data_IF_548010495880
#
_entry.id   IF_548010495880
#
_cell.length_a   1.000
_cell.length_b   1.000
_cell.length_c   1.000
_cell.angle_alpha   90.00
_cell.angle_beta   90.00
_cell.angle_gamma   90.00
#
_symmetry.space_group_name_H-M   'P 1'
#
loop_
_entity.id
_entity.type
_entity.pdbx_description
1 polymer ?
#
# COMPACT_ATOMS: atom_id res chain seq x y z
N UNK A 1 21.09 6.89 19.13
CA UNK A 1 19.98 7.02 18.94
C UNK A 1 19.73 5.56 18.44
N UNK A 2 18.71 4.52 19.02
CA UNK A 2 18.31 3.07 18.49
C UNK A 2 17.15 3.56 17.46
N UNK A 3 17.59 2.28 16.39
CA UNK A 3 17.23 2.34 15.27
C UNK A 3 15.25 2.09 16.16
N UNK A 4 14.17 2.80 15.58
CA UNK A 4 12.85 2.58 15.84
C UNK A 4 12.42 1.28 15.53
N UNK A 5 11.55 0.59 15.98
CA UNK A 5 10.80 -0.50 15.13
C UNK A 5 9.95 -0.25 14.11
N UNK A 6 10.07 -1.28 13.70
CA UNK A 6 8.82 -1.05 12.08
C UNK A 6 7.37 -0.97 12.77
N UNK A 7 6.88 -1.21 13.67
CA UNK A 7 5.70 -0.72 14.29
C UNK A 7 5.70 0.35 14.36
N UNK A 8 6.69 0.91 14.89
CA UNK A 8 7.14 2.55 15.74
C UNK A 8 7.03 3.56 14.31
N UNK A 9 7.65 2.83 13.11
CA UNK A 9 7.82 3.62 11.87
C UNK A 9 6.34 3.53 11.64
N UNK A 10 5.66 2.66 11.50
CA UNK A 10 4.35 2.70 10.29
C UNK A 10 3.13 2.98 11.63
N UNK A 11 2.98 3.04 12.98
CA UNK A 11 2.51 3.75 13.51
C UNK A 11 2.49 5.32 13.77
N UNK A 12 3.44 5.72 13.48
CA UNK A 12 4.38 6.96 13.45
C UNK A 12 3.93 7.99 12.46
N UNK A 13 3.93 6.70 10.74
CA UNK A 13 3.05 7.82 9.70
C UNK A 13 1.58 7.67 9.38
N UNK A 14 1.26 6.60 10.21
CA UNK A 14 -0.12 6.48 10.18
C UNK A 14 -0.52 7.69 11.48
N UNK A 15 -0.25 8.07 12.28
CA UNK A 15 -0.82 9.11 13.22
C UNK A 15 -0.55 10.70 12.25
N UNK A 16 0.55 10.54 11.47
CA UNK A 16 0.92 11.76 10.68
C UNK A 16 0.09 11.94 9.53
N UNK A 17 -0.72 11.11 8.95
CA UNK A 17 -2.15 11.11 8.09
C UNK A 17 -3.21 11.35 8.59
N UNK A 18 -3.13 11.19 9.78
CA UNK A 18 -4.39 11.99 10.66
C UNK A 18 -4.42 13.72 10.25
N UNK A 19 -3.23 14.08 10.77
CA UNK A 19 -3.08 15.48 10.96
C UNK A 19 -2.23 16.05 9.67
N UNK A 20 -2.54 17.58 9.50
CA UNK A 20 -2.15 17.69 8.06
C UNK A 20 -0.78 17.89 7.95
N UNK A 21 0.04 17.09 6.82
CA UNK A 21 1.27 17.12 6.98
C UNK A 21 1.23 17.39 5.17
N UNK A 22 2.83 17.56 5.19
CA UNK A 22 2.94 17.42 3.71
C UNK A 22 3.88 16.13 3.12
N UNK A 23 3.59 16.04 2.25
CA UNK A 23 3.50 14.27 1.74
C UNK A 23 4.70 14.22 1.12
N UNK A 24 5.50 15.14 0.43
CA UNK A 24 7.03 14.98 0.57
C UNK A 24 7.69 14.63 1.50
N UNK A 25 7.61 15.30 3.16
CA UNK A 25 8.18 15.00 4.23
C UNK A 25 7.94 14.09 4.67
N UNK A 26 6.47 13.35 4.61
CA UNK A 26 6.20 12.31 5.36
C UNK A 26 7.10 11.01 4.55
N UNK A 27 7.01 10.77 3.30
CA UNK A 27 7.39 9.97 2.46
C UNK A 27 8.72 9.91 3.03
N UNK A 28 9.43 11.42 2.83
CA UNK A 28 10.90 11.21 3.16
C UNK A 28 11.29 10.95 4.59
N UNK A 29 10.48 10.69 5.53
CA UNK A 29 10.52 10.24 6.77
C UNK A 29 10.50 9.14 7.13
N UNK A 30 9.32 8.35 6.35
CA UNK A 30 9.27 7.06 6.11
C UNK A 30 9.91 6.15 5.84
N UNK A 31 10.55 6.61 4.48
CA UNK A 31 11.75 5.70 3.80
C UNK A 31 13.55 5.91 4.65
N UNK A 32 13.70 7.01 5.29
CA UNK A 32 14.67 6.77 5.89
C UNK A 32 14.34 6.03 7.67
N UNK A 33 13.09 6.44 8.35
CA UNK A 33 13.24 5.07 9.29
C UNK A 33 12.85 4.17 8.91
N UNK A 34 12.49 3.84 7.60
CA UNK A 34 12.23 2.44 7.13
C UNK A 34 13.56 2.02 6.97
N UNK A 35 14.47 2.62 5.95
CA UNK A 35 15.38 1.93 5.73
C UNK A 35 16.43 1.40 6.92
N UNK A 36 16.38 2.45 7.88
CA UNK A 36 17.09 2.15 9.33
C UNK A 36 16.95 0.85 9.77
N UNK A 37 14.87 0.90 9.94
CA UNK A 37 14.11 -0.13 10.44
C UNK A 37 14.82 -2.22 10.05
N UNK A 38 14.89 -1.65 8.88
CA UNK A 38 14.93 -3.15 7.66
C UNK A 38 16.36 -3.32 7.57
N UNK A 39 17.31 -2.22 8.37
CA UNK A 39 18.63 -2.82 8.38
C UNK A 39 19.32 -2.53 7.04
N UNK A 40 18.76 -1.99 5.79
CA UNK A 40 18.90 -1.86 4.16
C UNK A 40 19.69 -0.53 4.01
N UNK A 41 20.50 -0.53 3.21
CA UNK A 41 21.54 0.65 3.06
C UNK A 41 20.93 2.11 2.27
N UNK A 42 19.65 1.67 1.61
CA UNK A 42 19.02 2.79 0.92
C UNK A 42 18.11 2.32 0.60
N UNK A 43 17.19 3.64 0.39
CA UNK A 43 15.60 3.50 -0.61
C UNK A 43 15.23 4.87 -1.12
N UNK A 44 14.87 4.69 -3.17
CA UNK A 44 14.05 5.19 -3.38
C UNK A 44 12.57 4.94 -3.93
N UNK A 45 11.91 6.13 -4.29
CA UNK A 45 10.61 5.96 -4.20
C UNK A 45 10.20 6.47 -5.74
N UNK A 46 9.88 5.97 -6.89
CA UNK A 46 9.60 6.34 -7.85
C UNK A 46 8.20 6.28 -7.85
N UNK A 47 6.95 7.18 -8.74
CA UNK A 47 6.20 7.16 -9.23
C UNK A 47 5.46 7.53 -10.45
N UNK A 48 4.37 7.06 -11.17
CA UNK A 48 3.99 7.63 -12.68
C UNK A 48 3.21 9.25 -11.93
N UNK A 49 3.90 9.97 -13.10
CA UNK A 49 3.28 11.26 -12.80
C UNK A 49 2.36 11.46 -14.50
N UNK A 50 0.87 12.10 -13.81
CA UNK A 50 -0.05 12.10 -14.96
C UNK A 50 0.00 12.46 -16.23
N UNK A 51 1.30 12.24 -17.05
CA UNK A 51 1.48 12.36 -18.51
C UNK A 51 2.61 10.84 -18.54
N UNK A 52 2.12 9.95 -17.79
CA UNK A 52 2.24 8.61 -17.96
C UNK A 52 4.08 7.89 -17.68
N UNK A 53 4.97 9.34 -17.55
CA UNK A 53 6.24 9.22 -17.34
C UNK A 53 6.37 8.72 -15.82
N UNK A 54 7.94 8.38 -15.77
CA UNK A 54 7.86 7.68 -14.20
C UNK A 54 8.58 9.41 -13.63
N UNK A 55 9.06 9.44 -12.51
CA UNK A 55 9.10 10.23 -11.62
C UNK A 55 9.83 9.90 -10.19
N UNK A 56 11.00 10.46 -10.07
CA UNK A 56 11.83 10.25 -8.56
C UNK A 56 10.80 11.52 -7.48
N UNK A 57 10.32 10.74 -6.95
CA UNK A 57 9.23 11.26 -5.76
C UNK A 57 10.09 11.40 -4.52
N UNK A 58 10.68 10.42 -3.48
CA UNK A 58 11.61 10.49 -2.87
C UNK A 58 12.50 9.42 -2.69
N UNK A 59 13.84 9.53 -2.01
CA UNK A 59 14.80 9.11 -2.00
C UNK A 59 15.99 9.02 -0.75
N UNK A 60 16.46 8.33 -0.01
CA UNK A 60 17.03 8.42 1.09
C UNK A 60 18.88 9.23 1.10
N UNK A 61 18.84 9.49 -0.05
CA UNK A 61 20.04 9.96 -0.31
C UNK A 61 20.30 10.54 -1.34
N UNK A 62 21.05 11.42 -1.86
CA UNK A 62 21.38 12.09 -3.21
C UNK A 62 21.85 11.18 -4.11
N UNK A 63 22.55 10.08 -3.69
CA UNK A 63 23.26 8.99 -4.90
C UNK A 63 21.99 8.52 -5.61
N UNK A 64 21.08 7.64 -4.64
CA UNK A 64 19.95 7.17 -4.62
C UNK A 64 18.85 7.82 -6.01
N UNK A 65 19.13 9.29 -5.52
CA UNK A 65 18.17 10.10 -6.50
C UNK A 65 18.74 10.22 -7.44
N UNK A 66 20.33 10.16 -7.84
CA UNK A 66 20.71 9.92 -8.96
C UNK A 66 20.74 8.81 -9.96
N UNK A 67 20.87 7.41 -9.35
CA UNK A 67 20.55 6.17 -9.60
C UNK A 67 19.27 6.29 -10.34
N UNK A 68 18.15 6.88 -9.37
CA UNK A 68 16.52 6.30 -9.58
C UNK A 68 15.76 6.95 -11.05
N UNK A 69 16.65 8.47 -11.31
CA UNK A 69 16.77 9.41 -12.11
C UNK A 69 17.48 8.89 -13.67
N UNK A 70 18.39 8.28 -13.24
CA UNK A 70 19.10 7.43 -14.27
C UNK A 70 18.52 6.27 -14.74
N UNK A 71 17.48 5.98 -13.91
CA UNK A 71 16.69 4.08 -14.30
C UNK A 71 15.14 4.76 -15.44
N UNK A 72 15.10 5.63 -14.75
CA UNK A 72 13.65 6.62 -15.30
C UNK A 72 13.95 7.33 -16.57
N UNK A 73 15.10 7.93 -16.73
CA UNK A 73 15.52 8.45 -17.96
C UNK A 73 16.02 7.63 -19.30
N UNK A 74 17.09 6.29 -18.72
CA UNK A 74 17.30 5.16 -19.62
C UNK A 74 15.68 4.50 -19.63
N UNK A 75 14.91 4.42 -19.73
CA UNK A 75 13.41 3.56 -19.18
C UNK A 75 14.45 2.33 -19.02
N UNK A 76 15.35 1.87 -18.22
CA UNK A 76 15.74 0.46 -17.59
C UNK A 76 16.06 0.66 -16.06
N UNK A 77 15.68 -0.38 -15.69
CA UNK A 77 16.50 -0.96 -14.06
C UNK A 77 15.56 -1.19 -13.44
N UNK A 78 15.73 -1.67 -12.17
CA UNK A 78 14.70 -2.55 -11.59
C UNK A 78 13.13 -1.62 -11.12
N UNK A 79 13.25 -0.36 -11.23
CA UNK A 79 12.21 0.05 -10.53
C UNK A 79 11.13 0.21 -11.61
N UNK A 80 11.60 0.64 -12.93
CA UNK A 80 10.99 0.63 -14.06
C UNK A 80 10.32 -1.00 -14.69
N UNK A 81 11.15 -2.02 -14.21
CA UNK A 81 10.93 -3.63 -14.82
C UNK A 81 9.56 -3.78 -13.56
N UNK A 82 9.89 -3.40 -12.11
CA UNK A 82 8.89 -3.53 -11.12
C UNK A 82 7.53 -3.12 -11.45
N UNK A 83 7.64 -1.54 -11.94
CA UNK A 83 6.16 -0.35 -12.14
C UNK A 83 6.14 -1.56 -13.47
N UNK A 84 6.53 -2.09 -14.30
CA UNK A 84 6.06 -2.81 -15.79
C UNK A 84 5.28 -4.03 -15.05
N UNK A 85 5.56 -4.44 -14.92
CA UNK A 85 5.21 -6.19 -13.96
C UNK A 85 4.45 -5.92 -13.52
N UNK A 86 4.47 -4.95 -12.92
CA UNK A 86 3.35 -4.66 -11.29
C UNK A 86 3.38 -5.92 -10.24
N UNK A 87 4.72 -6.19 -10.44
CA UNK A 87 5.37 -7.87 -9.41
C UNK A 87 6.61 -7.10 -8.78
N UNK A 88 6.91 -7.89 -7.68
CA UNK A 88 8.19 -7.97 -7.07
C UNK A 88 9.39 -7.75 -7.93
N UNK A 89 10.72 -6.93 -8.17
CA UNK A 89 11.75 -7.33 -8.87
C UNK A 89 13.03 -7.53 -8.17
N UNK A 90 13.70 -8.31 -8.18
CA UNK A 90 14.72 -8.91 -7.51
C UNK A 90 16.24 -9.26 -8.02
N UNK A 91 17.13 -8.69 -7.84
CA UNK A 91 18.32 -9.25 -8.50
C UNK A 91 19.76 -9.08 -7.62
N UNK A 92 20.42 -10.14 -7.33
CA UNK A 92 21.47 -10.83 -6.40
C UNK A 92 22.96 -10.61 -7.16
N UNK A 93 23.68 -9.95 -6.45
CA UNK A 93 25.42 -9.76 -7.14
C UNK A 93 25.18 -9.07 -8.35
N UNK A 94 26.33 -8.39 -8.30
CA UNK A 94 26.54 -7.23 -9.38
C UNK A 94 26.79 -7.52 -10.74
N UNK A 95 27.12 -8.84 -10.69
CA UNK A 95 27.42 -9.25 -12.55
C UNK A 95 25.89 -9.51 -12.78
N UNK A 96 24.76 -9.78 -12.34
CA UNK A 96 23.52 -10.24 -12.64
C UNK A 96 22.66 -8.89 -12.83
N UNK A 97 22.56 -7.78 -11.73
CA UNK A 97 22.55 -6.53 -11.88
C UNK A 97 23.05 -6.02 -13.31
N UNK A 98 24.07 -6.31 -13.66
CA UNK A 98 25.13 -5.55 -15.00
C UNK A 98 24.26 -6.16 -16.04
N UNK A 99 23.98 -7.24 -15.77
CA UNK A 99 23.12 -8.46 -17.16
C UNK A 99 22.20 -8.21 -17.23
N UNK A 100 21.02 -7.35 -16.31
CA UNK A 100 20.31 -7.35 -16.69
C UNK A 100 19.58 -5.99 -17.14
N UNK A 101 20.12 -5.58 -16.53
CA UNK A 101 20.05 -3.64 -17.00
C UNK A 101 21.87 -3.41 -17.01
N UNK A 102 21.80 -3.16 -18.59
CA UNK A 102 23.15 -2.69 -18.63
C UNK A 102 24.28 -1.59 -18.49
N UNK A 103 22.89 -0.59 -17.99
CA UNK A 103 22.92 1.11 -18.11
C UNK A 103 22.55 1.18 -16.38
N UNK A 104 21.71 1.17 -16.29
CA UNK A 104 21.50 1.46 -14.71
C UNK A 104 22.21 -0.09 -13.80
N UNK A 105 22.24 -0.85 -14.48
CA UNK A 105 22.83 -1.96 -13.49
C UNK A 105 24.51 -1.53 -13.00
N UNK A 106 25.27 -1.12 -14.06
CA UNK A 106 26.42 -0.70 -14.33
C UNK A 106 26.30 0.19 -12.95
N UNK A 107 25.52 1.43 -12.89
CA UNK A 107 25.51 2.60 -12.01
C UNK A 107 25.41 2.47 -11.07
N UNK A 108 24.59 1.16 -10.68
CA UNK A 108 24.39 0.65 -9.14
C UNK A 108 24.97 -0.18 -8.71
N UNK A 109 26.28 -0.73 -9.51
CA UNK A 109 27.12 -1.45 -9.28
C UNK A 109 28.54 -0.45 -8.66
N UNK A 110 28.55 0.70 -9.46
CA UNK A 110 29.54 1.57 -9.46
C UNK A 110 28.68 2.08 -7.92
N UNK A 111 27.67 2.17 -7.82
CA UNK A 111 27.56 3.42 -6.25
C UNK A 111 27.92 2.48 -5.09
N UNK A 112 28.32 1.08 -5.13
CA UNK A 112 28.54 -0.10 -4.15
C UNK A 112 27.47 -0.81 -4.18
N UNK A 113 26.53 -0.97 -4.19
CA UNK A 113 25.19 -2.04 -4.39
C UNK A 113 25.89 -2.99 -4.83
N UNK A 114 25.15 -4.17 -4.58
CA UNK A 114 25.32 -5.64 -4.38
C UNK A 114 23.91 -6.06 -4.35
N UNK A 115 22.79 -5.75 -4.38
CA UNK A 115 21.42 -5.93 -4.72
C UNK A 115 20.38 -5.25 -4.44
N UNK A 116 19.23 -5.50 -5.54
CA UNK A 116 18.28 -4.37 -5.46
C UNK A 116 17.21 -5.51 -5.12
N UNK A 117 16.09 -4.84 -4.67
CA UNK A 117 14.68 -5.24 -4.50
C UNK A 117 13.99 -4.01 -4.62
N UNK A 118 12.65 -4.55 -5.64
CA UNK A 118 11.93 -3.48 -6.48
C UNK A 118 10.53 -3.95 -5.71
N UNK A 119 9.61 -2.62 -5.44
CA UNK A 119 8.44 -3.51 -5.20
C UNK A 119 7.44 -2.41 -5.55
N UNK A 120 6.19 -3.01 -5.89
CA UNK A 120 5.43 -2.39 -7.16
C UNK A 120 4.96 -1.64 -5.60
N UNK A 121 4.25 -0.35 -6.00
CA UNK A 121 3.27 0.48 -5.80
C UNK A 121 1.99 -0.09 -5.95
N UNK A 122 1.20 -0.70 -5.30
CA UNK A 122 -0.14 -1.03 -6.49
C UNK A 122 -1.39 -0.11 -5.43
N UNK A 123 -2.49 0.02 -6.14
CA UNK A 123 -3.96 0.24 -6.22
C UNK A 123 -4.42 -0.25 -7.42
N UNK A 124 -5.70 -1.39 -6.63
CA UNK A 124 -6.27 -1.76 -7.09
C UNK A 124 -6.20 -2.97 -8.11
N UNK A 125 -4.63 -3.62 -8.38
CA UNK A 125 -4.19 -3.91 -9.62
C UNK A 125 -3.30 -3.11 -9.93
N UNK A 126 -3.29 -1.86 -10.33
CA UNK A 126 -2.97 -1.53 -11.00
C UNK A 126 -1.37 -0.67 -10.50
N UNK A 127 -0.42 -0.98 -10.67
CA UNK A 127 0.96 -0.08 -10.39
C UNK A 127 1.37 1.36 -10.77
N UNK A 128 1.61 2.16 -9.48
CA UNK A 128 1.41 3.59 -9.75
C UNK A 128 2.77 3.68 -9.51
N UNK A 129 3.69 3.24 -9.38
CA UNK A 129 5.37 2.81 -8.95
C UNK A 129 5.99 2.34 -8.53
N UNK A 130 7.14 2.40 -8.16
CA UNK A 130 7.94 1.42 -7.38
C UNK A 130 8.60 1.98 -6.63
N UNK A 131 9.08 1.04 -5.11
CA UNK A 131 9.35 1.31 -4.01
C UNK A 131 11.34 0.16 -4.61
N UNK A 132 12.54 1.42 -4.42
CA UNK A 132 13.33 0.43 -4.59
C UNK A 132 14.10 0.70 -2.87
N UNK A 133 14.85 -0.80 -2.89
CA UNK A 133 15.51 -1.41 -1.71
C UNK A 133 16.73 -1.58 -1.95
N UNK A 134 18.05 -1.27 -1.87
CA UNK A 134 19.22 -1.28 -2.36
C UNK A 134 19.98 -1.78 -0.66
N UNK A 135 21.18 -2.93 -1.02
CA UNK A 135 21.78 -3.39 0.02
C UNK A 135 22.92 -3.61 -0.67
N UNK A 136 24.35 -3.03 0.06
CA UNK A 136 25.64 -3.08 -0.30
C UNK A 136 26.24 -5.20 -0.20
N UNK A 137 25.40 -5.42 0.45
CA UNK A 137 25.23 -7.16 0.75
C UNK A 137 24.90 -7.94 -0.65
N UNK A 138 25.24 -8.75 -0.94
CA UNK A 138 24.77 -9.72 -2.00
C UNK A 138 23.56 -10.29 -1.51
N UNK A 139 22.99 -11.06 -0.42
CA UNK A 139 21.93 -11.14 0.59
C UNK A 139 21.02 -10.79 -0.22
N UNK A 140 19.91 -11.90 0.03
CA UNK A 140 18.81 -11.53 -0.49
C UNK A 140 18.01 -11.09 1.00
N UNK A 141 17.21 -10.19 0.92
CA UNK A 141 15.82 -9.79 1.95
C UNK A 141 15.62 -11.24 2.52
N UNK A 142 15.37 -11.14 3.74
CA UNK A 142 14.45 -12.63 4.25
C UNK A 142 12.95 -11.77 3.95
N UNK A 143 12.37 -12.98 4.43
CA UNK A 143 10.42 -12.98 4.10
C UNK A 143 9.63 -11.91 5.11
N UNK A 144 10.81 -12.00 6.24
CA UNK A 144 9.70 -10.62 7.11
C UNK A 144 10.41 -9.35 6.67
N UNK A 145 11.38 -9.08 6.17
CA UNK A 145 11.84 -7.95 5.58
C UNK A 145 11.93 -7.80 3.92
N UNK A 146 11.15 -8.64 3.12
CA UNK A 146 10.40 -8.49 2.37
C UNK A 146 8.61 -8.52 2.36
N UNK A 147 7.89 -8.56 3.53
CA UNK A 147 6.97 -8.50 4.04
C UNK A 147 6.70 -7.15 4.69
N UNK A 148 7.62 -6.49 5.44
CA UNK A 148 8.26 -4.95 5.50
C UNK A 148 8.25 -3.76 4.72
N UNK A 149 8.95 -4.67 3.85
CA UNK A 149 9.47 -3.75 2.47
C UNK A 149 8.26 -3.59 2.00
N UNK A 150 7.33 -4.42 1.83
CA UNK A 150 5.70 -4.65 1.46
C UNK A 150 4.90 -3.13 1.85
N UNK A 151 4.68 -3.83 3.27
CA UNK A 151 4.22 -3.26 3.90
C UNK A 151 4.33 -1.18 3.79
N UNK A 152 5.71 -0.81 4.01
CA UNK A 152 6.05 0.33 3.68
C UNK A 152 5.74 1.09 2.19
N UNK A 153 5.91 -0.09 1.48
CA UNK A 153 5.39 0.35 -0.06
C UNK A 153 3.77 0.67 -0.16
N UNK A 154 3.29 -0.13 0.92
CA UNK A 154 1.85 -0.11 0.64
C UNK A 154 1.37 1.25 1.65
N UNK A 155 2.06 1.73 2.50
CA UNK A 155 2.03 3.03 3.39
C UNK A 155 2.30 3.97 2.56
N UNK A 156 3.12 3.78 1.68
CA UNK A 156 3.54 5.16 0.98
C UNK A 156 2.48 5.31 -0.58
N UNK A 157 1.70 4.10 -0.62
CA UNK A 157 0.69 4.51 -1.78
C UNK A 157 -0.53 4.98 -0.98
N UNK A 158 -0.69 4.54 0.15
CA UNK A 158 -1.93 5.29 0.48
C UNK A 158 -1.39 6.96 0.97
N UNK A 159 -0.51 7.29 1.18
CA UNK A 159 0.10 8.62 1.66
C UNK A 159 0.12 9.15 0.58
N UNK A 160 0.60 9.14 -0.80
CA UNK A 160 0.61 9.74 -2.12
C UNK A 160 -1.46 10.00 -2.22
N UNK A 161 -2.01 8.50 -2.09
CA UNK A 161 -3.11 8.75 -2.98
C UNK A 161 -4.38 9.64 -1.97
N UNK A 162 -3.73 10.12 -0.53
CA UNK A 162 -4.54 11.10 0.47
C UNK A 162 -4.35 12.11 -0.06
N UNK A 163 -3.14 12.88 -0.99
CA UNK A 163 -2.36 13.73 -1.31
C UNK A 163 -3.00 14.40 -2.43
N UNK A 164 -3.75 13.46 -2.87
CA UNK A 164 -4.68 13.75 -4.24
C UNK A 164 -5.77 14.47 -4.04
N UNK A 165 -5.25 15.85 -3.32
CA UNK A 165 -7.03 16.54 -3.24
C UNK A 165 -7.93 15.81 -2.90
N UNK A 166 -8.09 15.75 -1.52
CA UNK A 166 -9.32 15.03 -0.74
C UNK A 166 -10.04 16.45 -0.80
N UNK A 167 -10.78 16.71 -2.02
CA UNK A 167 -11.76 17.90 -2.55
C UNK A 167 -12.98 17.13 -1.37
N UNK A 168 -12.99 18.62 -0.45
CA UNK A 168 -14.09 17.89 0.75
C UNK A 168 -15.65 18.02 0.03
N UNK A 169 -15.25 17.46 -1.15
CA UNK A 169 -16.85 16.72 -1.54
C UNK A 169 -16.86 15.04 -1.48
N UNK A 170 -15.37 14.41 -1.92
CA UNK A 170 -14.96 13.13 -1.49
C UNK A 170 -15.01 12.94 -0.17
N UNK A 171 -14.76 13.65 0.95
CA UNK A 171 -14.54 13.74 2.74
C UNK A 171 -16.08 13.04 2.48
N UNK A 172 -16.99 13.99 1.50
CA UNK A 172 -18.15 14.23 2.17
C UNK A 172 -19.11 12.58 1.52
N UNK A 173 -18.36 12.27 0.62
CA UNK A 173 -19.05 11.03 -0.14
C UNK A 173 -18.58 10.36 0.39
N UNK A 174 -17.10 9.70 1.26
CA UNK A 174 -16.80 8.95 1.21
C UNK A 174 -17.87 8.74 3.25
N UNK A 175 -17.79 9.55 3.76
CA UNK A 175 -18.30 9.62 4.98
C UNK A 175 -20.13 9.09 4.68
N UNK A 176 -20.52 10.05 3.53
CA UNK A 176 -21.95 9.62 3.38
C UNK A 176 -22.29 7.91 2.45
N UNK A 177 -21.39 7.22 1.98
CA UNK A 177 -21.20 5.93 1.97
C UNK A 177 -21.39 5.33 3.22
N UNK A 178 -19.86 5.67 3.72
CA UNK A 178 -19.76 4.38 5.73
C UNK A 178 -20.85 4.92 6.24
N UNK A 179 -21.55 6.07 6.43
CA UNK A 179 -22.90 6.45 6.75
C UNK A 179 -24.35 5.43 6.33
N UNK A 180 -24.51 5.14 5.08
CA UNK A 180 -25.26 4.50 4.44
C UNK A 180 -24.79 3.02 4.44
N UNK A 181 -23.76 2.56 4.58
CA UNK A 181 -23.67 1.38 4.96
C UNK A 181 -23.89 0.55 6.43
N UNK A 182 -23.66 1.98 7.33
CA UNK A 182 -24.08 1.99 8.71
C UNK A 182 -25.64 1.70 8.75
N UNK A 183 -26.40 2.23 8.41
CA UNK A 183 -27.72 2.22 7.95
C UNK A 183 -28.13 0.80 7.67
N UNK A 184 -27.67 0.49 6.47
CA UNK A 184 -27.93 -0.77 6.18
C UNK A 184 -27.91 -1.97 7.15
N UNK A 185 -26.97 -2.17 7.83
CA UNK A 185 -26.36 -3.07 9.12
C UNK A 185 -26.88 -2.98 10.19
N UNK A 186 -27.81 -1.51 10.44
CA UNK A 186 -29.19 -1.97 11.87
C UNK A 186 -30.31 -2.24 11.22
N UNK A 187 -30.57 -2.05 9.83
CA UNK A 187 -32.04 -2.44 9.50
C UNK A 187 -32.10 -3.86 9.07
N UNK A 188 -30.54 -4.01 8.50
CA UNK A 188 -30.98 -5.42 8.90
C UNK A 188 -30.76 -6.37 10.25
N UNK A 189 -30.33 -5.78 11.25
CA UNK A 189 -30.22 -6.35 12.07
C UNK A 189 -31.92 -6.22 12.91
N UNK A 190 -32.22 -5.08 12.77
CA UNK A 190 -33.70 -5.39 13.22
C UNK A 190 -34.68 -6.32 12.48
N UNK A 191 -34.20 -6.27 11.03
CA UNK A 191 -35.20 -7.62 10.26
C UNK A 191 -34.75 -8.87 10.74
N UNK A 192 -33.84 -9.06 10.94
CA UNK A 192 -33.30 -10.80 11.52
C UNK A 192 -33.12 -10.74 12.71
N UNK A 193 -33.29 -10.00 13.86
CA UNK A 193 -34.09 -10.19 15.15
C UNK A 193 -35.62 -10.17 15.27
N UNK A 194 -36.45 -9.66 14.43
CA UNK A 194 -38.04 -10.31 14.20
C UNK A 194 -38.02 -11.30 13.36
N UNK A 195 -37.45 -11.59 12.64
CA UNK A 195 -38.05 -12.83 11.79
C UNK A 195 -37.28 -14.07 12.39
N UNK A 196 -35.99 -14.23 13.09
CA UNK A 196 -35.70 -15.41 14.02
C UNK A 196 -36.04 -15.12 15.54
N UNK A 197 -36.68 -14.51 15.92
CA UNK A 197 -37.07 -13.95 17.49
C UNK A 197 -35.80 -13.88 18.20
N UNK A 198 -34.94 -13.10 17.93
CA UNK A 198 -33.45 -13.20 18.45
C UNK A 198 -33.17 -11.47 18.82
N UNK A 199 -32.49 -11.25 20.13
CA UNK A 199 -31.83 -9.86 20.53
C UNK A 199 -31.02 -9.27 19.40
N UNK A 200 -31.00 -7.73 19.20
CA UNK A 200 -30.30 -7.30 18.33
C UNK A 200 -28.79 -8.02 18.41
N UNK A 201 -28.23 -7.51 19.15
CA UNK A 201 -26.91 -7.94 19.54
C UNK A 201 -26.55 -9.90 19.30
N UNK A 202 -27.43 -10.56 19.27
CA UNK A 202 -27.32 -11.68 18.74
C UNK A 202 -27.42 -11.30 17.08
N UNK A 203 -28.47 -10.50 16.89
CA UNK A 203 -28.95 -10.45 15.22
C UNK A 203 -27.33 -9.73 14.29
N UNK A 204 -26.74 -9.18 16.10
CA UNK A 204 -25.20 -8.14 14.81
C UNK A 204 -24.41 -9.58 14.63
N UNK A 205 -24.35 -10.43 16.17
CA UNK A 205 -22.80 -11.64 15.57
C UNK A 205 -23.52 -12.68 14.34
N UNK A 206 -24.92 -12.49 14.22
CA UNK A 206 -24.93 -13.75 13.19
C UNK A 206 -24.74 -12.99 11.54
N UNK A 207 -24.70 -11.41 11.75
CA UNK A 207 -24.37 -10.70 10.50
C UNK A 207 -22.98 -10.90 9.98
N UNK A 208 -21.68 -11.04 10.92
CA UNK A 208 -20.88 -10.95 11.27
C UNK A 208 -19.85 -12.16 11.14
N UNK A 209 -21.02 -13.08 11.22
CA UNK A 209 -20.22 -14.41 11.37
C UNK A 209 -20.81 -14.75 10.03
N UNK A 210 -21.90 -14.87 9.53
CA UNK A 210 -22.35 -14.85 7.95
C UNK A 210 -21.26 -14.31 6.87
N UNK A 211 -20.75 -13.17 7.13
CA UNK A 211 -19.73 -12.06 6.26
C UNK A 211 -18.78 -12.64 6.78
N UNK A 212 -17.79 -13.09 7.65
CA UNK A 212 -16.82 -14.02 7.81
C UNK A 212 -16.59 -15.30 6.65
N UNK A 213 -17.91 -16.41 6.92
CA UNK A 213 -18.18 -17.21 5.99
C UNK A 213 -17.94 -17.23 4.92
N UNK A 214 -18.82 -16.28 4.31
CA UNK A 214 -18.66 -16.14 2.78
C UNK A 214 -17.61 -15.20 2.36
N UNK A 215 -16.78 -14.63 3.36
CA UNK A 215 -15.50 -13.54 3.10
C UNK A 215 -16.08 -12.72 1.71
N UNK A 216 -17.36 -11.91 2.66
CA UNK A 216 -18.11 -10.64 1.66
C UNK A 216 -18.26 -9.66 2.84
N UNK A 217 -18.10 -8.13 2.39
CA UNK A 217 -18.50 -7.05 3.07
C UNK A 217 -19.99 -7.27 4.04
N UNK A 218 -19.99 -6.82 5.23
CA UNK A 218 -21.32 -7.02 6.06
C UNK A 218 -22.32 -5.92 5.78
N UNK A 219 -21.72 -5.37 4.94
CA UNK A 219 -22.93 -4.04 3.99
C UNK A 219 -23.37 -5.41 3.07
N UNK A 220 -22.75 -5.93 2.09
CA UNK A 220 -23.31 -7.05 1.15
C UNK A 220 -24.32 -7.94 2.18
N UNK A 221 -23.95 -8.65 2.95
CA UNK A 221 -24.56 -9.38 3.88
C UNK A 221 -25.71 -9.21 4.20
N UNK A 222 -25.83 -7.92 4.60
CA UNK A 222 -26.97 -7.34 5.15
C UNK A 222 -27.95 -6.49 4.49
N UNK A 223 -27.96 -6.21 3.12
CA UNK A 223 -28.61 -6.30 2.04
C UNK A 223 -29.30 -7.32 1.32
N UNK A 224 -28.76 -8.36 1.67
CA UNK A 224 -29.47 -10.00 1.33
C UNK A 224 -30.23 -10.12 2.37
N UNK A 225 -29.82 -9.63 3.76
CA UNK A 225 -31.12 -10.00 4.71
C UNK A 225 -32.25 -9.27 4.24
N UNK A 226 -32.31 -8.13 4.26
CA UNK A 226 -33.47 -7.04 4.17
C UNK A 226 -34.26 -7.95 2.71
N UNK A 227 -32.99 -7.70 1.37
CA UNK A 227 -33.38 -9.05 0.32
C UNK A 227 -34.83 -9.57 0.43
N UNK A 228 -34.48 -10.42 1.41
CA UNK A 228 -34.89 -12.03 1.90
C UNK A 228 -35.90 -11.77 2.76
N UNK A 229 -35.99 -10.41 4.06
CA UNK A 229 -37.27 -10.10 4.63
C UNK A 229 -38.36 -9.43 3.77
N UNK A 230 -37.85 -8.55 2.83
CA UNK A 230 -38.83 -8.03 1.69
C UNK A 230 -39.70 -8.73 1.17
N UNK A 231 -38.69 -9.97 0.40
CA UNK A 231 -39.65 -10.91 -0.21
C UNK A 231 -40.83 -12.13 0.91
N UNK A 232 -40.73 -11.92 1.78
CA UNK A 232 -41.04 -12.43 3.02
C UNK A 232 -42.51 -11.97 3.51
N UNK A 233 -42.60 -10.86 3.06
CA UNK A 233 -43.69 -9.73 3.54
C UNK A 233 -44.29 -9.85 2.04
N UNK A 234 -43.75 -10.00 1.00
CA UNK A 234 -44.59 -9.67 -0.07
C UNK A 234 -45.77 -10.81 -0.68
N UNK A 235 -44.81 -11.70 -0.21
CA UNK A 235 -45.75 -13.09 -0.71
C UNK A 235 -46.63 -13.87 0.41
N UNK A 236 -46.95 -12.53 1.18
CA UNK A 236 -47.91 -13.18 2.01
C UNK A 236 -49.16 -12.03 1.97
#
# INVERSE_FOLDING_TARGET
>A
MNPKSTSQVLAEATAAMVDSHDVTDLLTRLLRDGSSSLGVDAMGLIVQAPDDSLELLVSTSHGVAELEALQVGQDEGPCVECHRSAAPVVALGGSVIQLRWPIAGEAIVRAGFAAVHAFPLLWHGRALGALNVFTRSDAALDDAQCEMAQAFTDMSTIVILQSQSVDQRRITESLREALLGRVVIEQAKGALAHLEGIDMATAYELLITEAEQRGAPVTQVAGDVLSRAQRQRTGR
#
